data_IF_023810772319
#
_entry.id   IF_023810772319
#
_cell.length_a   1.000
_cell.length_b   1.000
_cell.length_c   1.000
_cell.angle_alpha   90.00
_cell.angle_beta   90.00
_cell.angle_gamma   90.00
#
_symmetry.space_group_name_H-M   'P 1'
#
loop_
_entity.id
_entity.type
_entity.pdbx_description
1 polymer ?
#
# COMPACT_ATOMS: atom_id res chain seq x y z
N UNK A 1 76.87 -23.95 -21.33
CA UNK A 1 76.16 -23.03 -20.70
C UNK A 1 76.23 -21.58 -21.53
N UNK A 2 75.17 -20.82 -21.75
CA UNK A 2 73.97 -21.03 -21.51
C UNK A 2 72.93 -20.27 -22.43
N UNK A 3 72.19 -20.66 -23.21
CA UNK A 3 71.23 -20.28 -24.34
C UNK A 3 69.64 -19.37 -23.39
N UNK A 4 69.93 -18.31 -23.70
CA UNK A 4 69.14 -16.97 -23.20
C UNK A 4 68.02 -17.25 -24.32
N UNK A 5 66.77 -18.07 -23.02
CA UNK A 5 65.59 -17.88 -23.69
C UNK A 5 64.97 -16.83 -23.55
N UNK A 6 64.39 -15.86 -25.00
CA UNK A 6 63.69 -14.61 -24.88
C UNK A 6 62.58 -15.10 -24.44
N UNK A 7 61.59 -14.97 -23.55
CA UNK A 7 60.09 -15.07 -23.11
C UNK A 7 59.62 -13.78 -23.34
N UNK A 8 58.74 -14.47 -24.55
CA UNK A 8 57.99 -13.23 -25.47
C UNK A 8 56.44 -13.28 -24.36
N UNK A 9 56.33 -12.63 -23.88
CA UNK A 9 55.17 -11.90 -22.73
C UNK A 9 53.66 -11.63 -23.85
N UNK A 10 53.02 -12.58 -24.21
CA UNK A 10 51.95 -12.44 -25.07
C UNK A 10 51.06 -10.99 -23.82
N UNK A 11 50.83 -10.55 -24.08
CA UNK A 11 49.71 -9.34 -24.36
C UNK A 11 48.38 -9.74 -24.48
N UNK A 12 47.77 -10.68 -23.77
CA UNK A 12 45.92 -10.64 -23.69
C UNK A 12 45.77 -9.37 -24.27
N UNK A 13 45.13 -8.94 -25.06
CA UNK A 13 44.19 -8.14 -26.00
C UNK A 13 42.74 -8.01 -24.61
N UNK A 14 42.23 -6.75 -24.31
CA UNK A 14 40.81 -7.37 -23.10
C UNK A 14 40.08 -7.78 -24.04
N UNK A 15 39.13 -8.78 -23.80
CA UNK A 15 38.14 -9.56 -24.36
C UNK A 15 37.01 -8.32 -24.16
N UNK A 16 36.79 -7.90 -25.59
CA UNK A 16 35.65 -7.10 -25.72
C UNK A 16 34.62 -8.07 -25.13
N UNK A 17 33.73 -7.73 -23.84
CA UNK A 17 32.48 -8.29 -24.01
C UNK A 17 31.80 -7.96 -24.84
N UNK A 18 31.49 -8.49 -26.07
CA UNK A 18 30.22 -8.61 -26.85
C UNK A 18 28.91 -8.74 -26.21
N UNK A 19 28.54 -7.81 -25.86
CA UNK A 19 27.18 -7.64 -25.06
C UNK A 19 25.75 -8.13 -26.29
N UNK A 20 25.63 -8.72 -26.52
CA UNK A 20 24.68 -9.30 -27.68
C UNK A 20 23.41 -8.41 -28.23
N UNK A 21 23.46 -7.70 -29.50
CA UNK A 21 23.04 -6.65 -30.18
C UNK A 21 20.68 -6.51 -29.02
N UNK A 22 21.30 -5.28 -28.58
CA UNK A 22 19.74 -5.26 -27.86
C UNK A 22 18.63 -5.30 -28.76
N UNK A 23 17.88 -6.42 -27.92
CA UNK A 23 16.13 -6.98 -28.62
C UNK A 23 15.51 -6.10 -28.46
N UNK A 24 13.90 -5.69 -29.25
CA UNK A 24 13.18 -5.06 -28.96
C UNK A 24 12.37 -4.79 -28.08
N UNK A 25 12.24 -5.41 -27.12
CA UNK A 25 11.87 -5.93 -25.70
C UNK A 25 13.02 -4.51 -24.80
N UNK A 26 14.26 -4.92 -24.86
CA UNK A 26 15.25 -4.49 -24.46
C UNK A 26 15.55 -2.86 -23.82
N UNK A 27 14.96 -2.71 -25.69
CA UNK A 27 14.77 -1.05 -25.86
C UNK A 27 13.70 -0.54 -25.57
N UNK A 28 13.10 -1.06 -25.39
CA UNK A 28 10.89 -0.76 -24.84
C UNK A 28 11.28 -0.89 -23.15
N UNK A 29 12.52 -1.53 -22.58
CA UNK A 29 12.17 -1.28 -21.19
C UNK A 29 13.25 -0.55 -20.48
N UNK A 30 14.33 0.03 -21.53
CA UNK A 30 15.23 0.73 -21.38
C UNK A 30 14.81 2.14 -21.80
N UNK A 31 13.24 2.71 -22.67
CA UNK A 31 12.62 3.53 -22.63
C UNK A 31 11.82 4.00 -22.46
N UNK A 32 11.10 2.76 -21.46
CA UNK A 32 10.06 2.62 -20.21
C UNK A 32 10.61 3.27 -18.44
N UNK A 33 12.08 2.45 -18.49
CA UNK A 33 12.38 2.31 -17.20
C UNK A 33 12.63 3.73 -16.51
N UNK A 34 12.67 5.27 -17.24
CA UNK A 34 12.76 6.39 -16.34
C UNK A 34 11.37 6.66 -16.02
N UNK A 35 10.24 6.54 -16.84
CA UNK A 35 8.76 6.71 -17.09
C UNK A 35 7.54 5.37 -15.88
N UNK A 36 8.39 4.25 -15.79
CA UNK A 36 7.99 3.67 -14.81
C UNK A 36 7.33 3.92 -13.71
N UNK A 37 7.44 5.07 -12.92
CA UNK A 37 6.89 5.34 -11.44
C UNK A 37 5.95 5.77 -11.75
N UNK A 38 5.82 6.98 -13.07
CA UNK A 38 4.37 7.60 -13.36
C UNK A 38 3.44 6.74 -13.66
N UNK A 39 4.15 5.48 -14.79
CA UNK A 39 2.96 5.35 -15.39
C UNK A 39 1.86 3.66 -14.26
N UNK A 40 3.03 3.73 -13.40
CA UNK A 40 2.36 2.67 -12.05
C UNK A 40 1.76 3.34 -11.00
N UNK A 41 1.98 4.73 -10.87
CA UNK A 41 1.32 5.84 -10.50
C UNK A 41 0.21 6.32 -10.82
N UNK A 42 -0.03 6.09 -12.15
CA UNK A 42 -1.03 6.43 -12.88
C UNK A 42 -2.21 5.48 -12.85
N UNK A 43 -1.53 4.26 -13.06
CA UNK A 43 -2.42 3.03 -13.20
C UNK A 43 -3.47 2.44 -11.47
N UNK A 44 -2.19 2.90 -10.74
CA UNK A 44 -2.81 2.75 -9.11
C UNK A 44 -3.54 3.76 -9.00
N UNK A 45 -3.23 5.02 -9.40
CA UNK A 45 -4.41 6.00 -9.23
C UNK A 45 -6.12 5.82 -9.91
N UNK A 46 -5.97 5.45 -11.18
CA UNK A 46 -7.11 5.15 -11.96
C UNK A 46 -7.84 3.98 -11.64
N UNK A 47 -6.85 2.74 -11.07
CA UNK A 47 -7.53 1.46 -10.44
C UNK A 47 -7.90 2.10 -9.25
N UNK A 48 -7.84 2.59 -7.83
CA UNK A 48 -8.55 3.14 -6.94
C UNK A 48 -9.41 4.10 -7.53
N UNK A 49 -9.36 4.70 -8.32
CA UNK A 49 -10.70 6.01 -8.91
C UNK A 49 -11.80 5.30 -9.23
N UNK A 50 -11.28 3.76 -10.20
CA UNK A 50 -12.13 3.11 -10.68
C UNK A 50 -13.53 2.11 -9.59
N UNK A 51 -12.01 1.59 -8.51
CA UNK A 51 -12.57 1.20 -7.41
C UNK A 51 -13.63 2.18 -6.21
N UNK A 52 -13.17 3.12 -6.05
CA UNK A 52 -13.74 4.08 -5.41
C UNK A 52 -15.52 4.49 -6.48
N UNK A 53 -15.20 4.70 -7.44
CA UNK A 53 -16.65 4.85 -8.69
C UNK A 53 -17.38 3.96 -8.61
N UNK A 54 -17.09 2.35 -8.59
CA UNK A 54 -17.53 1.24 -8.71
C UNK A 54 -18.29 0.96 -7.32
N UNK A 55 -17.50 1.72 -6.09
CA UNK A 55 -18.24 1.46 -4.23
C UNK A 55 -19.01 2.59 -4.78
N UNK A 56 -18.94 3.77 -5.06
CA UNK A 56 -20.13 4.93 -4.91
C UNK A 56 -21.70 4.85 -5.66
N UNK A 57 -21.39 3.75 -6.92
CA UNK A 57 -22.16 3.29 -7.80
C UNK A 57 -23.35 2.14 -7.66
N UNK A 58 -22.51 1.55 -6.33
CA UNK A 58 -22.80 0.07 -6.04
C UNK A 58 -24.62 -0.21 -5.67
N UNK A 59 -25.09 -1.12 -6.65
CA UNK A 59 -26.45 -1.12 -6.78
C UNK A 59 -26.35 -2.69 -5.61
N UNK A 60 -27.70 -2.81 -5.34
CA UNK A 60 -27.69 -4.20 -4.42
C UNK A 60 -27.94 -5.30 -4.44
N UNK A 61 -27.43 -4.95 -6.34
CA UNK A 61 -27.58 -6.73 -7.26
C UNK A 61 -26.11 -7.05 -7.52
N UNK A 62 -24.99 -5.99 -7.77
CA UNK A 62 -23.86 -6.33 -8.33
C UNK A 62 -22.69 -7.57 -7.47
N UNK A 63 -22.78 -8.62 -7.34
CA UNK A 63 -22.57 -9.50 -6.42
C UNK A 63 -20.86 -9.97 -7.36
N UNK A 64 -19.89 -9.28 -8.04
CA UNK A 64 -18.89 -9.29 -8.24
C UNK A 64 -17.92 -8.34 -8.44
N UNK A 65 -16.62 -8.52 -8.27
CA UNK A 65 -15.71 -7.99 -8.68
C UNK A 65 -14.59 -7.60 -7.26
N UNK A 66 -13.28 -6.90 -7.54
CA UNK A 66 -12.53 -6.40 -6.55
C UNK A 66 -13.02 -5.54 -5.85
N UNK A 67 -14.09 -4.58 -6.23
CA UNK A 67 -14.75 -3.84 -5.32
C UNK A 67 -15.44 -4.46 -4.62
N UNK A 68 -16.08 -5.23 -4.69
CA UNK A 68 -17.26 -6.10 -4.03
C UNK A 68 -16.38 -6.69 -2.79
N UNK A 69 -15.06 -7.38 -3.24
CA UNK A 69 -13.68 -8.50 -2.48
C UNK A 69 -13.35 -7.28 -1.19
N UNK A 70 -13.07 -5.99 -1.70
CA UNK A 70 -12.96 -5.09 -1.16
C UNK A 70 -14.00 -4.43 -0.07
N UNK A 71 -14.58 -4.41 -0.39
CA UNK A 71 -16.10 -3.73 0.39
C UNK A 71 -16.27 -5.00 1.70
N UNK A 72 -16.83 -6.29 1.18
CA UNK A 72 -16.83 -7.43 1.84
C UNK A 72 -15.54 -7.68 3.22
N UNK A 73 -14.26 -7.47 2.92
CA UNK A 73 -12.98 -7.58 3.90
C UNK A 73 -13.20 -6.24 4.83
N UNK A 74 -13.25 -5.15 4.49
CA UNK A 74 -13.09 -4.14 4.82
C UNK A 74 -14.93 -2.55 5.46
N UNK A 75 -15.52 -3.40 4.62
CA UNK A 75 -16.90 -2.82 4.68
C UNK A 75 -16.77 -1.01 4.78
N UNK A 76 -17.12 -0.05 5.12
CA UNK A 76 -16.92 1.15 5.65
C UNK A 76 -15.36 1.63 5.59
N UNK A 77 -14.58 0.85 6.04
CA UNK A 77 -13.00 0.98 5.78
C UNK A 77 -12.61 0.96 4.66
N UNK A 78 -13.04 0.47 3.41
CA UNK A 78 -12.85 0.50 2.06
C UNK A 78 -12.84 1.38 1.40
N UNK A 79 -13.93 2.67 1.91
CA UNK A 79 -13.71 4.55 1.28
C UNK A 79 -12.00 4.80 1.84
N UNK A 80 -11.91 4.31 3.38
CA UNK A 80 -10.41 5.07 4.04
C UNK A 80 -9.21 4.31 2.58
N UNK A 81 -9.35 2.98 2.90
CA UNK A 81 -8.31 2.18 1.97
C UNK A 81 -8.20 2.48 0.32
N UNK A 82 -9.56 3.14 -0.50
CA UNK A 82 -8.99 3.21 -1.34
C UNK A 82 -8.81 4.96 -1.52
N UNK A 83 -9.39 5.71 -0.73
CA UNK A 83 -8.64 7.00 -0.68
C UNK A 83 -6.87 6.69 -0.57
N UNK A 84 -7.23 6.10 0.33
CA UNK A 84 -5.33 5.84 0.87
C UNK A 84 -4.58 5.49 -0.57
N UNK A 85 -5.00 4.14 -1.49
CA UNK A 85 -4.30 3.95 -2.57
C UNK A 85 -4.21 4.99 -3.46
N UNK A 86 -5.63 5.80 -3.71
CA UNK A 86 -5.74 6.93 -4.80
C UNK A 86 -4.65 8.18 -4.14
N UNK A 87 -4.40 8.33 -3.00
CA UNK A 87 -3.53 9.33 -2.63
C UNK A 87 -1.62 8.58 -2.85
N UNK A 88 -2.05 7.49 -2.56
CA UNK A 88 -0.20 7.41 -3.23
C UNK A 88 -0.15 7.25 -4.62
N UNK A 89 -1.26 6.89 -5.17
CA UNK A 89 -1.39 6.76 -6.51
C UNK A 89 -0.63 8.02 -7.10
N UNK A 90 -1.30 9.10 -6.41
CA UNK A 90 -0.97 10.94 -6.86
C UNK A 90 0.23 10.91 -6.64
N UNK A 91 0.38 10.75 -5.18
CA UNK A 91 2.43 11.03 -5.29
C UNK A 91 2.84 10.16 -5.88
N UNK A 92 2.93 8.98 -6.46
CA UNK A 92 4.33 8.54 -7.48
C UNK A 92 4.33 8.75 -8.24
N UNK A 93 2.71 9.72 -9.23
CA UNK A 93 2.97 10.26 -10.38
C UNK A 93 3.37 11.64 -10.30
N UNK A 94 3.43 12.09 -8.96
CA UNK A 94 4.24 13.48 -8.47
C UNK A 94 5.22 13.36 -8.53
N UNK A 95 5.68 12.58 -8.20
CA UNK A 95 7.52 12.29 -7.41
C UNK A 95 8.16 12.60 -8.46
N UNK A 96 7.82 12.55 -9.45
CA UNK A 96 8.78 13.12 -10.88
C UNK A 96 8.66 14.69 -10.57
N UNK A 97 7.86 15.51 -10.17
CA UNK A 97 7.69 16.39 -10.02
C UNK A 97 8.67 16.96 -8.95
N UNK A 98 9.56 17.53 -8.74
CA UNK A 98 10.71 17.59 -7.41
C UNK A 98 10.04 17.88 -6.01
N UNK A 99 8.92 17.80 -5.96
CA UNK A 99 7.57 18.06 -4.77
C UNK A 99 8.64 17.91 -3.39
N UNK A 100 8.71 18.68 -2.70
CA UNK A 100 9.87 18.67 -1.36
C UNK A 100 8.76 17.57 -0.10
N UNK A 101 8.41 17.13 -0.50
CA UNK A 101 7.79 16.17 1.17
C UNK A 101 8.33 14.54 0.49
N UNK A 102 9.18 14.77 1.27
CA UNK A 102 9.90 13.20 1.52
C UNK A 102 8.58 12.60 2.93
N UNK A 103 7.07 11.57 2.22
CA UNK A 103 7.33 10.83 3.19
C UNK A 103 7.55 10.11 3.74
N UNK A 104 7.92 10.05 4.95
CA UNK A 104 8.39 9.09 5.63
C UNK A 104 7.84 8.15 6.24
N UNK A 105 8.49 7.10 6.31
CA UNK A 105 8.32 5.26 6.96
C UNK A 105 7.07 5.77 7.88
N UNK A 106 7.70 6.39 9.03
CA UNK A 106 6.58 6.78 9.70
C UNK A 106 5.53 7.55 9.87
N UNK A 107 4.99 7.69 8.61
CA UNK A 107 3.47 8.34 8.22
C UNK A 107 2.93 7.17 7.37
N UNK A 108 3.65 6.43 6.26
CA UNK A 108 2.89 5.58 5.71
C UNK A 108 2.51 4.22 7.29
N UNK A 109 3.46 4.08 7.94
CA UNK A 109 3.12 3.11 9.23
C UNK A 109 1.34 3.68 9.96
N UNK A 110 1.86 4.99 10.66
CA UNK A 110 0.84 5.27 11.18
C UNK A 110 -0.81 5.84 10.35
N UNK A 111 -0.82 5.90 9.14
CA UNK A 111 -1.69 5.67 8.63
C UNK A 111 -2.34 4.85 8.27
N UNK A 112 -1.50 3.66 7.89
CA UNK A 112 -2.04 1.83 8.36
C UNK A 112 -2.15 1.50 9.43
N UNK A 113 -2.05 1.98 10.55
CA UNK A 113 -2.51 1.48 11.77
C UNK A 113 -3.92 2.04 12.08
N UNK A 114 -3.98 3.44 11.52
CA UNK A 114 -5.22 3.95 11.73
C UNK A 114 -6.37 3.54 10.79
N UNK A 115 -5.95 2.99 9.63
CA UNK A 115 -7.06 2.21 9.04
C UNK A 115 -7.46 0.77 9.56
N UNK A 116 -6.15 -0.08 10.35
CA UNK A 116 -6.29 -1.02 10.69
C UNK A 116 -7.10 -1.00 12.74
N UNK A 117 -7.22 0.22 12.86
CA UNK A 117 -7.43 0.52 13.80
C UNK A 117 -8.90 0.99 13.78
N UNK A 118 -9.49 1.60 12.92
CA UNK A 118 -10.98 1.88 12.03
C UNK A 118 -11.84 0.72 12.07
N UNK A 119 -11.29 0.00 11.52
CA UNK A 119 -12.35 -1.45 11.32
C UNK A 119 -12.80 -1.94 12.35
N UNK A 120 -11.93 -2.53 13.21
CA UNK A 120 -12.44 -2.68 14.37
C UNK A 120 -13.63 -1.88 15.03
N UNK A 121 -13.10 -0.45 15.09
CA UNK A 121 -13.60 0.11 16.00
C UNK A 121 -15.29 0.78 15.25
N UNK A 122 -15.31 0.91 13.99
CA UNK A 122 -16.95 0.63 12.94
C UNK A 122 -17.45 -0.50 13.34
N UNK A 123 -16.60 -1.82 13.78
CA UNK A 123 -17.56 -2.78 13.76
C UNK A 123 -18.27 -3.03 15.26
N UNK A 124 -17.21 -2.26 16.44
CA UNK A 124 -17.91 -2.63 17.70
C UNK A 124 -19.00 -1.23 17.67
N UNK A 125 -18.34 -0.14 17.25
CA UNK A 125 -19.67 1.16 17.32
C UNK A 125 -21.15 0.39 16.74
N UNK A 126 -21.15 0.08 15.56
CA UNK A 126 -22.10 -0.34 14.88
C UNK A 126 -23.14 -1.80 15.54
N UNK A 127 -22.43 -2.59 16.34
CA UNK A 127 -23.09 -3.44 16.86
C UNK A 127 -23.99 -4.60 16.39
N UNK A 128 -23.63 -4.65 15.03
CA UNK A 128 -24.14 -5.99 13.83
C UNK A 128 -23.88 -7.18 14.19
N UNK A 129 -25.18 -7.92 13.96
CA UNK A 129 -24.40 -9.13 13.96
C UNK A 129 -23.62 -9.93 12.96
N UNK A 130 -23.04 -11.08 13.20
CA UNK A 130 -22.04 -11.76 12.62
C UNK A 130 -22.08 -11.90 11.03
N UNK A 131 -23.90 -11.60 10.96
CA UNK A 131 -24.10 -12.11 9.55
C UNK A 131 -24.04 -11.03 8.77
N UNK A 132 -24.46 -9.60 9.54
CA UNK A 132 -24.40 -8.37 8.70
C UNK A 132 -22.70 -7.91 8.42
N UNK A 133 -21.81 -8.16 9.25
CA UNK A 133 -20.31 -7.86 9.41
C UNK A 133 -19.47 -9.08 8.11
N UNK A 134 -20.15 -10.62 7.87
CA UNK A 134 -19.99 -11.15 6.66
C UNK A 134 -20.57 -10.63 5.31
N UNK A 135 -21.55 -9.68 4.88
CA UNK A 135 -21.90 -9.03 4.12
C UNK A 135 -20.88 -7.80 3.84
N UNK A 136 -20.54 -7.44 4.69
CA UNK A 136 -19.22 -6.13 4.23
C UNK A 136 -19.84 -4.67 5.01
N UNK A 137 -21.24 -5.03 6.25
CA UNK A 137 -21.47 -4.21 6.82
C UNK A 137 -20.70 -3.58 7.85
N UNK A 138 -20.39 -2.29 8.42
CA UNK A 138 -19.54 -1.88 9.32
C UNK A 138 -18.03 -1.82 8.94
N UNK A 139 -17.03 -2.42 10.25
CA UNK A 139 -15.70 -2.68 9.78
C UNK A 139 -15.74 -4.38 8.44
N UNK A 140 -16.33 -5.14 8.03
CA UNK A 140 -16.48 -5.92 7.58
C UNK A 140 -15.84 -7.05 8.25
N UNK A 141 -15.51 -8.13 7.50
CA UNK A 141 -15.10 -9.40 7.78
C UNK A 141 -13.89 -9.28 8.51
N UNK A 142 -13.09 -8.31 8.57
CA UNK A 142 -11.49 -7.68 9.19
C UNK A 142 -12.25 -7.17 10.44
N UNK A 143 -13.16 -6.35 10.31
CA UNK A 143 -13.41 -5.57 11.94
C UNK A 143 -13.88 -6.21 12.67
N UNK A 144 -14.99 -7.18 12.33
CA UNK A 144 -15.35 -8.46 12.80
C UNK A 144 -14.69 -9.72 13.72
N UNK A 145 -13.32 -10.11 12.23
CA UNK A 145 -12.19 -11.23 12.97
C UNK A 145 -11.72 -10.05 14.10
N UNK A 146 -11.35 -8.90 13.91
CA UNK A 146 -10.25 -8.28 15.52
C UNK A 146 -11.07 -8.14 16.64
N UNK A 147 -12.28 -7.42 16.33
CA UNK A 147 -13.23 -6.72 17.25
C UNK A 147 -13.99 -7.88 17.78
N UNK A 148 -14.28 -8.92 17.80
CA UNK A 148 -15.24 -10.23 18.27
C UNK A 148 -14.13 -10.61 19.72
N UNK A 149 -12.52 -11.29 19.23
CA UNK A 149 -11.86 -11.65 20.09
C UNK A 149 -11.63 -10.98 21.29
N UNK A 150 -11.36 -9.53 20.93
CA UNK A 150 -11.02 -8.36 21.58
C UNK A 150 -12.49 -8.20 22.48
N UNK A 151 -13.39 -7.58 22.29
CA UNK A 151 -14.77 -7.72 22.90
C UNK A 151 -15.18 -8.98 24.07
N UNK A 152 -14.64 -9.88 23.37
CA UNK A 152 -14.76 -11.46 24.37
C UNK A 152 -13.74 -11.23 25.84
N UNK A 153 -12.79 -10.83 25.51
CA UNK A 153 -11.47 -10.59 26.44
C UNK A 153 -11.65 -9.81 27.26
N UNK A 154 -11.83 -8.26 26.37
CA UNK A 154 -11.51 -7.03 28.01
C UNK A 154 -12.68 -6.34 27.58
N UNK A 155 -13.97 -6.76 26.83
CA UNK A 155 -15.49 -6.27 27.17
C UNK A 155 -15.31 -4.98 25.59
N UNK A 156 -16.53 -4.66 25.48
CA UNK A 156 -16.73 -3.71 24.51
C UNK A 156 -16.42 -2.37 25.05
N UNK A 157 -16.39 -1.88 26.34
CA UNK A 157 -15.63 -0.73 26.84
C UNK A 157 -14.12 -0.72 26.95
N UNK A 158 -13.44 -0.98 26.84
CA UNK A 158 -11.78 -1.43 26.85
C UNK A 158 -11.88 -1.76 25.06
N UNK A 159 -12.47 -2.42 24.52
CA UNK A 159 -12.02 -2.53 23.14
C UNK A 159 -12.40 -1.33 22.79
N UNK A 160 -13.15 -0.68 22.72
CA UNK A 160 -12.81 0.70 22.34
C UNK A 160 -11.88 1.77 22.59
N UNK A 161 -11.31 1.79 23.95
CA UNK A 161 -10.37 2.50 24.40
C UNK A 161 -8.93 1.95 24.02
N UNK A 162 -9.11 0.50 23.48
CA UNK A 162 -7.94 -0.08 23.08
C UNK A 162 -8.06 0.47 21.42
N UNK A 163 -8.55 0.04 20.73
CA UNK A 163 -8.88 0.66 18.99
C UNK A 163 -8.57 2.10 19.13
N UNK A 164 -9.39 3.09 19.79
CA UNK A 164 -9.54 4.71 19.87
C UNK A 164 -7.70 5.11 20.21
N UNK A 165 -6.90 4.07 21.30
CA UNK A 165 -5.28 4.27 21.42
C UNK A 165 -4.68 4.21 20.16
N UNK A 166 -4.99 2.89 19.99
CA UNK A 166 -4.31 2.68 18.19
C UNK A 166 -4.44 3.53 17.11
N UNK A 167 -5.85 3.93 17.09
CA UNK A 167 -6.28 5.37 16.11
C UNK A 167 -5.96 6.52 16.08
N UNK A 168 -4.93 6.85 17.36
CA UNK A 168 -4.59 7.52 18.23
C UNK A 168 -3.23 7.51 17.97
N UNK A 169 -2.58 7.12 18.24
CA UNK A 169 -1.34 6.66 17.87
C UNK A 169 -0.69 6.36 16.64
N UNK A 170 -1.43 6.11 15.49
CA UNK A 170 -1.63 6.56 14.14
C UNK A 170 -1.90 8.04 13.70
N UNK A 171 -2.37 8.59 14.23
CA UNK A 171 -2.53 10.06 13.65
C UNK A 171 -1.18 10.53 14.18
N UNK A 172 -0.77 10.59 15.89
CA UNK A 172 0.47 10.99 16.02
C UNK A 172 1.65 10.56 15.43
N UNK A 173 1.56 9.22 14.70
CA UNK A 173 2.40 8.95 13.40
C UNK A 173 2.72 9.69 12.17
N UNK A 174 1.23 9.72 11.83
CA UNK A 174 1.21 10.78 10.51
C UNK A 174 1.17 12.10 10.80
N UNK A 175 1.29 13.08 11.54
CA UNK A 175 1.25 14.51 12.31
C UNK A 175 3.03 14.47 12.21
N UNK A 176 3.62 13.22 12.57
CA UNK A 176 5.10 13.43 12.95
C UNK A 176 5.17 14.08 14.32
N UNK A 177 4.15 14.34 15.16
CA UNK A 177 4.12 14.55 16.63
C UNK A 177 5.44 13.98 17.43
N UNK A 178 6.30 14.66 16.98
CA UNK A 178 8.19 14.01 18.03
C UNK A 178 7.41 14.53 19.19
N UNK A 179 7.82 13.69 20.55
CA UNK A 179 7.87 14.61 21.80
C UNK A 179 9.37 15.13 21.92
N UNK A 180 9.24 15.92 21.14
CA UNK A 180 9.98 17.51 21.46
C UNK A 180 9.58 18.48 20.94
N UNK A 181 8.12 18.80 20.66
CA UNK A 181 7.41 19.73 20.61
C UNK A 181 6.05 19.96 21.78
N UNK A 182 6.52 19.25 22.46
CA UNK A 182 5.32 18.88 24.01
C UNK A 182 6.38 19.31 25.48
#
# INVERSE_FOLDING_TARGET
MSESSSRSRSRRSPRQDQTPPPTWDEKLIQALKPYTQEILGGILFTLAFLLLFRLLIRTSTETGGLAAIVWQLAGWGSYFFILSVAAIGIYLMLRQVQLPFRIKASQILGFELMIFAALPLTYVWSGVAQADALAGDAGGTIGWALGQPTVEFLGPLLTNLFFLSLFTLGIMLLLQVSWGDV
#
